data_IF_327321072095
#
_entry.id   IF_327321072095
#
_cell.length_a   1.000
_cell.length_b   1.000
_cell.length_c   1.000
_cell.angle_alpha   90.00
_cell.angle_beta   90.00
_cell.angle_gamma   90.00
#
_symmetry.space_group_name_H-M   'P 1'
#
loop_
_entity.id
_entity.type
_entity.pdbx_description
1 polymer ?
#
# COMPACT_ATOMS: atom_id res chain seq x y z
N UNK A 1 -65.01 39.08 -26.25
CA UNK A 1 -65.04 38.86 -24.68
C UNK A 1 -65.71 37.66 -24.12
N UNK A 2 -64.86 36.59 -24.37
CA UNK A 2 -65.38 35.44 -23.95
C UNK A 2 -64.14 34.58 -23.46
N UNK A 3 -64.33 34.09 -22.05
CA UNK A 3 -63.68 32.83 -21.21
C UNK A 3 -62.69 32.32 -21.61
N UNK A 4 -61.76 32.15 -20.83
CA UNK A 4 -60.65 30.91 -20.41
C UNK A 4 -61.22 29.90 -20.61
N UNK A 5 -60.64 28.43 -20.35
CA UNK A 5 -60.76 27.25 -20.41
C UNK A 5 -59.67 26.27 -21.15
N UNK A 6 -58.90 25.85 -20.97
CA UNK A 6 -58.31 24.93 -19.73
C UNK A 6 -57.91 23.40 -20.27
N UNK A 7 -57.20 22.97 -20.59
CA UNK A 7 -56.59 21.66 -20.59
C UNK A 7 -55.38 21.36 -21.66
N UNK A 8 -54.29 21.22 -21.17
CA UNK A 8 -53.91 19.61 -20.19
C UNK A 8 -53.67 19.28 -21.33
N UNK A 9 -52.56 19.10 -21.32
CA UNK A 9 -51.72 17.78 -21.71
C UNK A 9 -49.85 17.85 -22.36
N UNK A 10 -49.08 17.76 -20.83
CA UNK A 10 -47.89 17.24 -20.68
C UNK A 10 -47.49 16.68 -22.09
N UNK A 11 -45.96 17.07 -22.58
CA UNK A 11 -45.01 15.78 -23.08
C UNK A 11 -44.73 16.59 -24.33
N UNK A 12 -42.90 16.87 -24.15
CA UNK A 12 -41.87 16.02 -24.10
C UNK A 12 -40.84 16.66 -23.68
N UNK A 13 -39.55 16.56 -22.74
CA UNK A 13 -38.50 16.82 -22.55
C UNK A 13 -37.60 16.58 -23.61
N UNK A 14 -36.90 17.09 -25.09
CA UNK A 14 -36.46 16.89 -25.65
C UNK A 14 -34.75 16.63 -24.95
N UNK A 15 -34.15 15.66 -25.03
CA UNK A 15 -32.97 14.86 -24.21
C UNK A 15 -32.01 15.65 -24.01
N UNK A 16 -31.58 15.83 -22.34
CA UNK A 16 -30.44 16.58 -21.93
C UNK A 16 -29.42 15.95 -21.96
N UNK A 17 -28.06 16.72 -22.35
CA UNK A 17 -26.61 16.49 -22.29
C UNK A 17 -26.62 14.80 -21.51
N UNK A 18 -25.98 14.06 -22.07
CA UNK A 18 -25.98 12.43 -20.97
C UNK A 18 -24.70 11.96 -22.23
N UNK A 19 -23.51 12.62 -22.32
CA UNK A 19 -22.01 11.71 -22.42
C UNK A 19 -20.96 12.46 -21.71
N UNK A 20 -21.33 12.65 -20.61
CA UNK A 20 -20.52 13.20 -19.28
C UNK A 20 -20.57 12.80 -18.15
N UNK A 21 -20.72 11.37 -18.45
CA UNK A 21 -21.05 10.73 -16.76
C UNK A 21 -20.35 9.25 -16.61
N UNK A 22 -19.66 8.73 -17.87
CA UNK A 22 -19.64 7.62 -17.92
C UNK A 22 -17.74 6.54 -17.81
N UNK A 23 -17.42 7.04 -16.48
CA UNK A 23 -16.08 6.71 -16.22
C UNK A 23 -16.28 6.69 -14.40
N UNK A 24 -16.40 5.91 -13.48
CA UNK A 24 -15.01 5.44 -12.72
C UNK A 24 -15.25 4.74 -11.58
N UNK A 25 -16.13 3.43 -11.44
CA UNK A 25 -15.48 2.49 -10.70
C UNK A 25 -15.29 1.24 -11.07
N UNK A 26 -13.87 1.21 -11.83
CA UNK A 26 -12.96 0.13 -12.04
C UNK A 26 -12.46 0.20 -10.29
N UNK A 27 -13.07 -1.02 -9.09
CA UNK A 27 -12.20 -1.10 -8.13
C UNK A 27 -10.84 -1.57 -8.60
N UNK A 28 -9.83 -1.11 -8.10
CA UNK A 28 -8.43 -1.36 -8.36
C UNK A 28 -8.30 -2.65 -7.10
N UNK A 29 -8.47 -3.80 -7.21
CA UNK A 29 -7.92 -4.92 -6.37
C UNK A 29 -6.65 -4.82 -6.65
N UNK A 30 -6.17 -4.68 -5.22
CA UNK A 30 -4.80 -4.40 -4.72
C UNK A 30 -4.17 -6.26 -4.76
N UNK A 31 -3.09 -6.02 -5.84
CA UNK A 31 -2.61 -7.22 -5.83
C UNK A 31 -1.80 -7.42 -4.26
N UNK A 32 -2.45 -9.28 -3.90
CA UNK A 32 -1.60 -9.16 -2.31
C UNK A 32 -0.06 -9.65 -2.33
N UNK A 33 0.29 -9.06 -2.01
CA UNK A 33 2.36 -9.65 -1.90
C UNK A 33 2.33 -11.33 -1.54
N UNK A 34 2.89 -11.87 -2.74
CA UNK A 34 2.90 -13.30 -2.35
C UNK A 34 4.48 -13.48 -1.97
N UNK A 35 5.37 -12.63 -1.70
CA UNK A 35 6.46 -12.82 -1.24
C UNK A 35 6.63 -11.61 -0.02
N UNK A 36 7.57 -12.26 1.07
CA UNK A 36 8.29 -11.19 2.04
C UNK A 36 9.19 -10.52 1.44
N UNK A 37 9.69 -9.35 1.86
CA UNK A 37 10.87 -8.43 1.40
C UNK A 37 11.52 -7.98 2.17
N UNK A 38 12.51 -7.80 2.05
CA UNK A 38 13.84 -6.62 3.37
C UNK A 38 13.26 -5.05 2.94
N UNK A 39 13.17 -4.06 3.76
CA UNK A 39 12.78 -2.99 3.05
C UNK A 39 13.54 -1.89 3.84
N UNK A 40 14.42 -1.46 3.11
CA UNK A 40 15.61 0.05 3.99
C UNK A 40 14.79 0.83 4.72
N UNK A 41 15.14 0.74 5.61
CA UNK A 41 14.75 2.13 6.88
C UNK A 41 16.38 2.88 6.93
N UNK A 42 15.59 4.86 7.42
CA UNK A 42 16.61 4.93 8.37
C UNK A 42 15.86 5.80 9.30
N UNK A 43 16.36 5.44 10.75
CA UNK A 43 15.83 6.50 11.91
C UNK A 43 16.88 7.20 11.86
N UNK A 44 16.24 8.55 12.64
CA UNK A 44 16.93 10.28 13.03
C UNK A 44 16.75 10.55 14.07
N UNK A 45 17.98 10.67 14.95
CA UNK A 45 17.53 11.13 15.94
C UNK A 45 19.24 12.15 16.27
N UNK A 46 18.77 12.87 17.46
CA UNK A 46 20.37 13.48 17.80
C UNK A 46 21.26 13.15 17.82
N UNK A 47 21.78 12.09 17.55
CA UNK A 47 23.18 11.23 17.65
C UNK A 47 23.03 10.98 16.02
N UNK A 48 22.28 11.02 15.07
CA UNK A 48 22.55 10.90 13.71
C UNK A 48 21.38 10.00 12.92
N UNK A 49 21.97 9.48 12.17
CA UNK A 49 21.58 8.63 11.31
C UNK A 49 21.61 7.19 11.63
N UNK A 50 20.48 6.55 11.80
CA UNK A 50 20.37 4.67 11.98
C UNK A 50 19.84 3.83 11.24
N UNK A 51 20.46 3.23 9.89
CA UNK A 51 20.22 3.02 9.04
C UNK A 51 19.86 1.23 9.42
N UNK A 52 18.91 0.40 9.52
CA UNK A 52 18.55 -0.73 9.14
C UNK A 52 17.60 -1.51 7.96
N UNK A 53 17.53 -2.41 8.51
CA UNK A 53 16.65 -3.49 7.38
C UNK A 53 15.15 -3.98 8.01
N UNK A 54 14.05 -4.21 7.41
CA UNK A 54 12.93 -4.73 8.15
C UNK A 54 12.72 -5.18 7.20
N UNK A 55 12.68 -7.00 7.38
CA UNK A 55 12.09 -8.33 7.04
C UNK A 55 10.88 -7.87 7.11
N UNK A 56 9.52 -7.66 5.41
CA UNK A 56 8.09 -7.39 6.50
C UNK A 56 7.61 -8.94 5.27
N UNK A 57 6.92 -9.73 6.05
CA UNK A 57 6.11 -11.24 5.16
C UNK A 57 5.26 -10.95 4.42
N UNK A 58 5.23 -11.21 3.53
CA UNK A 58 3.81 -11.56 2.38
C UNK A 58 2.36 -11.70 3.21
N UNK A 59 2.41 -12.16 3.99
CA UNK A 59 1.37 -12.23 5.12
C UNK A 59 0.62 -10.87 6.02
N UNK A 60 2.08 -9.84 6.18
CA UNK A 60 1.79 -8.99 6.84
C UNK A 60 0.63 -7.96 6.87
N UNK A 61 -0.42 -7.96 8.26
CA UNK A 61 -1.13 -7.15 8.01
C UNK A 61 -1.07 -5.98 9.18
N UNK A 62 -1.32 -4.84 8.79
CA UNK A 62 -1.32 -3.61 9.76
C UNK A 62 -2.26 -3.50 10.81
N UNK A 63 -3.35 -3.94 10.63
CA UNK A 63 -4.21 -4.12 11.77
C UNK A 63 -4.64 -5.02 12.75
N UNK A 64 -3.06 -6.04 12.25
CA UNK A 64 -3.13 -6.91 13.35
C UNK A 64 -2.00 -6.78 14.01
N UNK A 65 -1.62 -7.07 15.15
CA UNK A 65 -0.45 -7.29 16.17
C UNK A 65 0.67 -8.47 15.33
N UNK A 66 1.79 -8.01 15.31
CA UNK A 66 2.44 -9.17 14.84
C UNK A 66 3.87 -8.87 15.82
N UNK A 67 4.55 -10.33 15.83
CA UNK A 67 5.53 -10.55 16.75
C UNK A 67 7.13 -9.83 15.62
N UNK A 68 7.61 -9.20 16.65
CA UNK A 68 8.78 -8.59 16.18
C UNK A 68 10.14 -9.24 16.78
N UNK A 69 11.41 -9.42 16.03
CA UNK A 69 12.23 -9.94 16.17
C UNK A 69 13.34 -9.25 15.98
N UNK A 70 14.34 -8.38 16.87
CA UNK A 70 15.67 -7.53 16.81
C UNK A 70 16.78 -8.69 16.52
N UNK A 71 17.47 -8.19 15.62
CA UNK A 71 18.85 -9.09 15.34
C UNK A 71 20.09 -7.92 15.09
N UNK A 72 20.85 -7.50 16.10
CA UNK A 72 21.73 -7.15 15.89
C UNK A 72 22.85 -8.03 15.39
N UNK A 73 23.39 -7.38 14.38
CA UNK A 73 24.99 -7.79 13.44
C UNK A 73 26.31 -7.63 14.67
N UNK A 74 27.17 -8.78 14.04
CA UNK A 74 28.32 -8.74 14.64
C UNK A 74 29.49 -7.29 14.17
N UNK A 75 30.39 -7.42 14.56
CA UNK A 75 31.68 -6.51 14.24
C UNK A 75 32.11 -7.05 12.88
N UNK A 76 31.98 -7.74 11.90
CA UNK A 76 32.09 -7.87 10.59
C UNK A 76 31.21 -7.52 9.90
N UNK A 77 29.87 -7.35 9.69
CA UNK A 77 29.00 -6.62 9.24
C UNK A 77 28.51 -5.20 9.24
N UNK A 78 29.79 -4.25 10.27
CA UNK A 78 29.74 -3.07 10.47
C UNK A 78 29.81 -2.07 9.08
N UNK A 79 29.24 -1.08 8.81
CA UNK A 79 29.27 -0.22 7.87
C UNK A 79 27.91 0.65 7.77
N UNK A 80 28.22 1.64 6.26
CA UNK A 80 27.06 2.55 6.52
C UNK A 80 26.15 2.52 5.15
N UNK A 81 26.12 1.18 4.79
CA UNK A 81 25.37 1.02 2.97
C UNK A 81 23.85 -0.08 3.09
N UNK A 82 24.01 -0.12 4.48
CA UNK A 82 22.65 -1.37 5.44
C UNK A 82 22.57 -2.28 4.86
N UNK A 83 23.82 -2.89 3.88
CA UNK A 83 23.85 -4.24 3.22
C UNK A 83 24.37 -5.46 3.54
N UNK A 84 25.39 -5.33 4.59
CA UNK A 84 26.42 -6.28 5.60
C UNK A 84 25.97 -6.47 6.48
N UNK A 85 24.80 -6.66 7.25
CA UNK A 85 23.55 -7.07 7.89
C UNK A 85 22.89 -7.77 7.45
N UNK A 86 22.71 -8.33 6.33
CA UNK A 86 21.65 -9.04 5.60
C UNK A 86 22.73 -10.40 5.29
N UNK A 87 23.93 -10.21 4.94
CA UNK A 87 24.77 -11.19 4.20
C UNK A 87 24.62 -12.80 5.51
N UNK A 88 24.55 -12.41 6.34
CA UNK A 88 25.29 -13.59 7.32
C UNK A 88 24.03 -13.66 8.31
N UNK A 89 24.03 -14.46 9.67
CA UNK A 89 23.28 -14.24 10.59
C UNK A 89 22.00 -14.60 10.30
N UNK A 90 20.68 -14.08 10.58
CA UNK A 90 19.55 -14.70 10.61
C UNK A 90 18.91 -14.60 8.89
N UNK A 91 19.49 -13.65 8.60
CA UNK A 91 18.19 -12.21 7.28
C UNK A 91 18.59 -13.69 6.22
N UNK A 92 19.52 -14.69 5.79
CA UNK A 92 19.77 -15.53 4.35
C UNK A 92 18.61 -16.60 4.80
N UNK A 93 18.54 -16.66 6.17
CA UNK A 93 17.15 -17.95 7.02
C UNK A 93 15.57 -17.20 6.24
N UNK A 94 15.58 -16.01 6.40
CA UNK A 94 14.48 -15.79 6.55
C UNK A 94 14.02 -15.42 4.92
N UNK A 95 15.07 -14.97 4.50
CA UNK A 95 15.22 -14.85 2.92
C UNK A 95 14.86 -16.14 2.15
N UNK A 96 15.27 -16.96 2.50
CA UNK A 96 14.61 -18.19 2.09
C UNK A 96 13.59 -18.99 2.44
N UNK A 97 13.05 -18.17 3.47
CA UNK A 97 11.28 -18.37 3.82
C UNK A 97 10.63 -17.45 3.44
N UNK A 98 10.87 -16.17 2.46
CA UNK A 98 9.92 -15.67 2.22
C UNK A 98 8.53 -15.57 1.45
N UNK A 99 8.47 -16.51 1.36
CA UNK A 99 7.04 -17.22 0.21
C UNK A 99 6.14 -18.16 1.55
N UNK A 100 6.51 -18.40 2.40
CA UNK A 100 5.68 -18.98 3.49
C UNK A 100 5.21 -18.12 4.75
#
# INVERSE_FOLDING_TARGET
MRQHLGRGIVTRQTSAWLIVFGVWLAGAAQAQETTGRFVDKVFRDEAGEHKYVVFVPAAYRADKPSPAILFLHGAGERGTENRLPLTVGLAPYVQARAKT
#
